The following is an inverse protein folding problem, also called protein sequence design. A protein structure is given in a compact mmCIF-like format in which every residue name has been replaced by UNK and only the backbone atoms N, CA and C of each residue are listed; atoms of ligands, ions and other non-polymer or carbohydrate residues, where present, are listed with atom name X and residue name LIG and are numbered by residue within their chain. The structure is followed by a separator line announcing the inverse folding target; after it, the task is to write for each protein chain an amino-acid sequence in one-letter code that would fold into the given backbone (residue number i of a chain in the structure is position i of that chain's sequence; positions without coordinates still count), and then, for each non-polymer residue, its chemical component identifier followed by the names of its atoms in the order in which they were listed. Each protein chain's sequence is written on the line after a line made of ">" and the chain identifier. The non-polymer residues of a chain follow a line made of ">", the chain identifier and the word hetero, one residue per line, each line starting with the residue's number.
data_IF_482985501137
#
_entry.id   IF_482985501137
#
_cell.length_a   1.000
_cell.length_b   1.000
_cell.length_c   1.000
_cell.angle_alpha   90.00
_cell.angle_beta   90.00
_cell.angle_gamma   90.00
#
_symmetry.space_group_name_H-M   'P 1'
#
loop_
_entity.id
_entity.type
_entity.pdbx_description
1 polymer ?
#
# COMPACT_ATOMS: atom_id res chain seq x y z
N UNK A 1 25.34 46.61 12.26
CA UNK A 1 26.03 45.24 11.97
C UNK A 1 24.99 44.20 12.47
N UNK A 2 24.00 43.59 11.85
CA UNK A 2 24.15 42.25 11.72
C UNK A 2 22.88 42.15 10.73
N UNK A 3 23.32 41.36 9.63
CA UNK A 3 22.23 40.92 8.35
C UNK A 3 21.86 39.50 8.85
N UNK A 4 20.54 39.61 8.70
CA UNK A 4 19.41 38.37 8.40
C UNK A 4 19.91 37.48 7.34
N UNK A 5 20.42 36.45 7.36
CA UNK A 5 20.30 35.80 6.35
C UNK A 5 19.28 35.58 6.48
N UNK A 6 18.05 35.52 5.09
CA UNK A 6 16.89 34.69 4.85
C UNK A 6 17.63 33.67 4.15
N UNK A 7 17.36 32.30 4.62
CA UNK A 7 17.19 31.15 3.20
C UNK A 7 15.90 31.05 3.17
N UNK A 8 15.74 31.12 1.66
CA UNK A 8 14.52 30.70 0.97
C UNK A 8 15.23 29.79 0.01
N UNK A 9 15.18 28.45 0.68
CA UNK A 9 15.14 27.54 -0.47
C UNK A 9 13.59 26.75 -0.96
N UNK A 10 12.84 27.30 -2.39
CA UNK A 10 12.01 26.89 -2.81
C UNK A 10 11.79 25.37 -2.81
N UNK A 11 10.92 24.92 -2.78
CA UNK A 11 10.83 23.82 -3.20
C UNK A 11 10.35 23.54 -4.65
N UNK A 12 10.97 23.56 -5.53
CA UNK A 12 10.48 22.80 -6.90
C UNK A 12 9.65 22.41 -7.31
N UNK A 13 8.28 22.41 -7.97
CA UNK A 13 7.39 21.60 -8.22
C UNK A 13 7.58 21.48 -10.04
N UNK A 14 8.76 20.59 -10.25
CA UNK A 14 9.40 20.31 -11.63
C UNK A 14 9.23 18.62 -11.78
N UNK A 15 8.08 18.45 -12.75
CA UNK A 15 7.91 16.99 -13.22
C UNK A 15 9.30 16.34 -13.63
N UNK A 16 9.48 15.36 -13.24
CA UNK A 16 10.60 14.74 -13.17
C UNK A 16 11.46 14.56 -14.44
N UNK A 17 12.86 14.79 -14.71
CA UNK A 17 13.46 15.18 -15.92
C UNK A 17 13.31 13.62 -16.21
N UNK A 18 13.06 13.45 -17.70
CA UNK A 18 13.34 12.05 -18.26
C UNK A 18 15.22 11.58 -17.78
N UNK A 19 14.91 10.67 -16.87
CA UNK A 19 16.02 10.28 -16.29
C UNK A 19 17.29 9.99 -17.39
N UNK A 20 18.29 10.46 -16.88
CA UNK A 20 19.53 10.25 -17.94
C UNK A 20 19.91 9.21 -17.50
N UNK A 21 19.95 7.70 -18.37
CA UNK A 21 19.95 6.29 -18.05
C UNK A 21 21.90 6.03 -18.18
N UNK A 22 22.02 5.85 -16.69
CA UNK A 22 23.51 5.22 -16.84
C UNK A 22 23.58 4.16 -17.34
N UNK A 23 24.85 4.57 -18.16
CA UNK A 23 25.09 3.44 -19.74
C UNK A 23 26.59 2.81 -18.91
N UNK A 24 26.23 1.59 -18.23
CA UNK A 24 27.68 1.01 -18.72
C UNK A 24 28.12 0.41 -19.92
N UNK A 25 29.68 0.25 -20.46
CA UNK A 25 29.91 0.00 -21.17
C UNK A 25 30.06 -1.49 -21.60
N UNK A 26 29.19 -2.33 -22.68
CA UNK A 26 29.57 -3.19 -22.50
C UNK A 26 30.23 -4.50 -24.14
N UNK A 27 29.91 -5.23 -24.65
CA UNK A 27 30.58 -5.61 -25.37
C UNK A 27 30.28 -5.54 -26.82
N UNK A 28 31.42 -5.35 -27.65
CA UNK A 28 31.36 -4.85 -29.21
C UNK A 28 30.57 -3.47 -29.46
N UNK A 29 31.04 -2.94 -28.63
CA UNK A 29 30.85 -1.40 -28.60
C UNK A 29 29.20 -0.97 -28.44
N UNK A 30 28.60 -1.89 -27.62
CA UNK A 30 27.02 -1.63 -27.35
C UNK A 30 27.20 -1.43 -25.68
N UNK A 31 26.41 -0.45 -25.32
CA UNK A 31 26.18 -0.26 -23.84
C UNK A 31 24.95 -0.76 -23.16
N UNK A 32 25.01 -0.80 -21.78
CA UNK A 32 23.88 -1.42 -21.23
C UNK A 32 23.14 -0.47 -20.22
N UNK A 33 22.24 -0.34 -19.71
CA UNK A 33 21.36 0.61 -18.69
C UNK A 33 20.34 0.01 -18.16
N UNK A 34 20.22 0.43 -16.70
CA UNK A 34 18.40 0.00 -16.61
C UNK A 34 17.51 0.99 -16.57
N UNK A 35 16.77 0.84 -17.14
CA UNK A 35 15.32 1.77 -17.71
C UNK A 35 14.22 1.04 -16.25
N UNK A 36 14.42 2.28 -15.79
CA UNK A 36 13.83 1.60 -14.14
C UNK A 36 14.39 0.02 -14.12
N UNK A 37 13.51 -1.33 -13.60
CA UNK A 37 14.09 -2.54 -14.15
C UNK A 37 14.11 -3.01 -14.98
N UNK A 38 14.05 -2.40 -16.34
CA UNK A 38 14.00 -2.95 -17.61
C UNK A 38 15.80 -2.97 -17.90
N UNK A 39 16.59 -4.22 -18.31
CA UNK A 39 17.17 -3.98 -19.23
C UNK A 39 17.17 -3.34 -20.56
N UNK A 40 18.26 -2.03 -20.85
CA UNK A 40 17.84 -1.63 -21.87
C UNK A 40 19.72 -1.64 -23.01
N UNK A 41 19.28 -1.51 -23.84
CA UNK A 41 20.66 -1.96 -24.73
C UNK A 41 21.04 -0.44 -26.13
N UNK A 42 21.85 0.33 -26.17
CA UNK A 42 21.90 0.98 -27.34
C UNK A 42 23.61 0.59 -28.33
N UNK A 43 23.61 1.17 -29.26
CA UNK A 43 24.87 0.46 -30.08
C UNK A 43 25.89 1.89 -30.12
N UNK A 44 26.82 1.32 -30.91
CA UNK A 44 27.99 2.13 -30.56
C UNK A 44 27.54 3.65 -31.38
N UNK A 45 26.67 4.11 -32.38
CA UNK A 45 25.71 5.40 -32.13
C UNK A 45 25.40 6.08 -31.85
N UNK A 46 25.19 5.41 -30.27
CA UNK A 46 24.28 5.64 -29.51
C UNK A 46 22.94 5.37 -29.82
N UNK A 47 22.51 4.72 -30.41
CA UNK A 47 20.78 4.33 -30.74
C UNK A 47 20.86 3.38 -29.72
N UNK A 48 19.51 3.65 -29.05
CA UNK A 48 18.89 2.63 -28.09
C UNK A 48 18.19 1.62 -29.39
N UNK A 49 18.16 0.13 -28.58
CA UNK A 49 17.78 -0.69 -29.43
C UNK A 49 16.32 -1.25 -28.84
N UNK A 50 15.20 -1.55 -29.94
CA UNK A 50 14.05 -2.54 -29.53
C UNK A 50 13.92 -3.52 -27.94
N UNK A 51 15.55 -4.06 -28.64
CA UNK A 51 15.81 -5.46 -27.47
C UNK A 51 17.45 -5.68 -27.24
N UNK A 52 17.69 -6.17 -25.96
CA UNK A 52 19.26 -6.55 -26.02
C UNK A 52 19.67 -7.30 -26.61
N UNK A 53 20.27 -7.25 -27.77
CA UNK A 53 20.74 -8.47 -28.55
C UNK A 53 21.65 -9.73 -27.49
N UNK A 54 21.55 -11.34 -28.22
CA UNK A 54 21.43 -12.04 -27.48
C UNK A 54 23.02 -12.33 -26.99
N UNK A 55 24.02 -11.98 -27.98
CA UNK A 55 25.06 -12.02 -27.70
C UNK A 55 25.90 -10.94 -26.57
N UNK A 56 24.84 -9.68 -26.39
CA UNK A 56 25.32 -8.67 -25.07
C UNK A 56 24.57 -9.45 -23.70
N UNK A 57 23.48 -10.01 -24.17
CA UNK A 57 22.39 -10.29 -23.08
C UNK A 57 23.43 -11.40 -21.77
N UNK A 58 24.15 -12.20 -22.41
CA UNK A 58 24.94 -13.20 -21.57
C UNK A 58 26.29 -12.54 -21.12
N UNK A 59 26.69 -11.54 -21.08
CA UNK A 59 27.69 -10.95 -20.93
C UNK A 59 27.79 -10.72 -19.27
N UNK A 60 28.64 -10.39 -18.80
CA UNK A 60 29.13 -10.19 -17.19
C UNK A 60 28.40 -9.21 -16.78
N UNK A 61 28.28 -8.06 -17.83
CA UNK A 61 27.63 -6.25 -18.02
C UNK A 61 25.81 -6.58 -17.98
N UNK A 62 25.56 -7.30 -18.55
CA UNK A 62 24.07 -8.00 -18.66
C UNK A 62 23.53 -8.42 -17.29
N UNK A 63 24.59 -9.17 -16.74
CA UNK A 63 24.28 -10.37 -15.53
C UNK A 63 24.20 -9.59 -14.23
N UNK A 64 25.20 -8.60 -14.15
CA UNK A 64 25.35 -7.48 -13.12
C UNK A 64 24.12 -6.70 -12.94
N UNK A 65 23.86 -5.97 -13.87
CA UNK A 65 22.37 -5.19 -14.14
C UNK A 65 21.10 -5.89 -13.94
N UNK A 66 20.99 -7.40 -14.41
CA UNK A 66 20.05 -8.21 -14.49
C UNK A 66 19.69 -8.00 -12.64
N UNK A 67 20.92 -8.18 -12.27
CA UNK A 67 20.64 -9.03 -10.77
C UNK A 67 20.34 -7.48 -10.04
N UNK A 68 21.08 -6.15 -10.40
CA UNK A 68 20.64 -5.36 -9.73
C UNK A 68 19.24 -4.71 -9.97
N UNK A 69 18.57 -5.33 -11.17
CA UNK A 69 17.15 -4.98 -11.03
C UNK A 69 16.63 -5.81 -10.07
N UNK A 70 16.56 -6.98 -10.07
CA UNK A 70 16.29 -8.04 -9.59
C UNK A 70 16.25 -7.54 -7.97
N UNK A 71 17.59 -7.09 -7.72
CA UNK A 71 17.54 -6.40 -6.16
C UNK A 71 16.64 -5.11 -5.78
N UNK A 72 16.35 -4.47 -7.22
CA UNK A 72 15.74 -3.01 -7.06
C UNK A 72 14.14 -3.60 -6.58
N UNK A 73 13.43 -4.43 -6.98
CA UNK A 73 12.19 -4.94 -7.03
C UNK A 73 11.95 -5.82 -6.20
N UNK A 74 12.76 -6.47 -5.48
CA UNK A 74 12.51 -7.02 -4.04
C UNK A 74 12.39 -6.31 -2.95
N UNK A 75 13.76 -4.99 -3.27
CA UNK A 75 13.31 -3.62 -1.93
C UNK A 75 12.22 -2.93 -2.34
N UNK A 76 11.84 -2.84 -3.60
CA UNK A 76 10.59 -2.14 -3.64
C UNK A 76 9.29 -2.83 -3.07
N UNK A 77 9.35 -4.28 -2.63
CA UNK A 77 8.32 -5.07 -2.39
C UNK A 77 8.43 -4.98 -0.74
N UNK A 78 9.11 -4.76 -0.41
CA UNK A 78 9.84 -5.23 0.92
C UNK A 78 9.35 -3.48 1.41
N UNK A 79 9.67 -2.46 0.70
CA UNK A 79 9.52 -1.14 1.45
C UNK A 79 8.07 -0.91 1.42
N UNK A 80 7.36 -1.34 0.18
CA UNK A 80 5.86 -1.51 0.02
C UNK A 80 5.16 -2.22 1.17
N UNK A 81 5.55 -3.25 1.38
CA UNK A 81 4.83 -3.92 2.46
C UNK A 81 5.34 -3.46 3.88
N UNK A 82 6.19 -2.82 4.31
CA UNK A 82 6.42 -2.64 5.76
C UNK A 82 5.76 -1.20 5.65
N UNK A 83 5.33 0.09 4.98
CA UNK A 83 4.67 1.03 4.48
C UNK A 83 3.02 0.72 4.62
N UNK A 84 2.43 -0.30 4.15
CA UNK A 84 1.33 -0.89 4.44
C UNK A 84 1.06 -1.60 5.67
N UNK A 85 1.93 -2.16 5.99
CA UNK A 85 1.92 -2.84 7.65
C UNK A 85 1.64 -1.63 8.36
N UNK A 86 1.94 -0.86 8.32
CA UNK A 86 2.32 0.81 9.15
C UNK A 86 0.74 1.45 9.08
N UNK A 87 0.37 1.26 7.47
CA UNK A 87 -1.02 2.20 7.33
C UNK A 87 -2.37 1.24 8.06
N UNK A 88 -1.78 0.12 7.67
CA UNK A 88 -3.15 -1.44 7.98
C UNK A 88 -2.86 -1.26 9.70
N UNK A 89 -1.73 -1.14 10.09
CA UNK A 89 -1.44 -0.78 11.64
C UNK A 89 -2.37 0.56 12.32
N UNK A 90 -2.32 1.60 11.37
CA UNK A 90 -2.17 2.95 12.12
C UNK A 90 -0.80 2.96 13.39
N UNK A 91 0.24 2.45 13.13
CA UNK A 91 1.21 1.84 13.84
C UNK A 91 2.23 3.42 14.25
N UNK A 92 2.30 3.84 15.64
CA UNK A 92 3.26 5.22 15.48
C UNK A 92 4.55 4.73 15.29
N UNK A 93 5.29 5.81 13.90
CA UNK A 93 6.48 4.98 13.20
C UNK A 93 7.07 6.00 13.99
N UNK A 94 7.99 6.03 15.04
CA UNK A 94 8.96 6.90 15.12
C UNK A 94 9.27 7.80 13.90
N UNK A 95 9.40 8.71 14.30
CA UNK A 95 10.47 10.10 13.24
C UNK A 95 12.18 9.93 13.09
N UNK A 96 12.39 9.38 14.14
CA UNK A 96 13.90 8.97 13.47
C UNK A 96 13.83 7.65 12.75
N UNK A 97 12.95 7.06 12.77
CA UNK A 97 13.17 5.82 11.63
C UNK A 97 12.36 6.64 10.32
N UNK A 98 11.76 7.64 10.26
CA UNK A 98 11.27 8.15 8.74
C UNK A 98 12.45 8.90 8.56
N UNK A 99 13.15 9.43 9.29
CA UNK A 99 14.46 10.24 8.70
C UNK A 99 15.66 9.45 8.51
N UNK A 100 15.61 8.22 8.68
CA UNK A 100 16.55 6.77 8.22
C UNK A 100 16.60 6.33 6.84
N UNK A 101 14.87 6.41 6.66
CA UNK A 101 14.09 5.73 4.99
C UNK A 101 14.57 6.52 4.07
N UNK A 102 14.17 8.24 4.50
CA UNK A 102 13.69 9.15 3.74
C UNK A 102 14.77 9.48 2.28
N UNK A 103 16.02 9.11 2.82
CA UNK A 103 16.91 9.39 1.53
C UNK A 103 16.90 8.11 0.69
N UNK A 104 16.45 7.26 0.84
CA UNK A 104 16.43 6.27 0.01
C UNK A 104 14.88 6.70 -1.08
N UNK A 105 14.98 6.17 -2.02
CA UNK A 105 14.27 7.01 -3.12
C UNK A 105 12.96 6.15 -3.37
N UNK A 106 13.17 4.94 -3.05
CA UNK A 106 11.56 4.22 -3.20
C UNK A 106 11.42 4.19 -1.74
N UNK A 107 11.77 4.31 -0.50
CA UNK A 107 10.91 4.73 0.64
C UNK A 107 10.28 6.19 0.23
N UNK A 108 10.62 7.12 -0.15
CA UNK A 108 10.29 8.30 -0.40
C UNK A 108 9.47 8.42 -1.18
N UNK A 109 9.20 7.54 -2.50
CA UNK A 109 8.61 7.67 -3.70
C UNK A 109 7.04 6.71 -2.60
N UNK A 110 6.98 5.98 -1.81
CA UNK A 110 5.95 5.15 -1.26
C UNK A 110 5.43 6.52 -0.21
N UNK A 111 6.16 6.82 0.25
CA UNK A 111 5.64 7.55 1.70
C UNK A 111 5.48 8.67 1.44
N UNK A 112 5.99 9.70 0.46
CA UNK A 112 5.59 11.37 -0.29
C UNK A 112 4.03 10.91 -0.44
N UNK A 113 3.56 11.93 -0.10
CA UNK A 113 2.17 12.53 0.09
C UNK A 113 1.14 11.74 0.86
N UNK A 114 1.68 11.27 1.59
CA UNK A 114 0.65 10.02 2.70
C UNK A 114 0.22 11.06 3.52
N UNK A 115 -0.99 10.85 4.43
CA UNK A 115 -1.93 11.68 5.14
C UNK A 115 -1.12 11.28 6.46
N UNK A 116 -0.95 12.13 7.05
CA UNK A 116 0.36 11.78 8.27
C UNK A 116 -0.23 12.34 9.38
N UNK A 117 -0.89 11.87 11.02
CA UNK A 117 -0.95 12.34 12.13
C UNK A 117 -0.15 12.22 13.17
N UNK A 118 0.16 13.47 14.01
CA UNK A 118 1.01 13.08 15.52
C UNK A 118 0.09 11.88 16.42
N UNK A 119 1.37 11.16 16.15
CA UNK A 119 0.67 9.74 17.04
C UNK A 119 -0.11 10.26 18.90
N UNK A 120 0.53 11.05 19.29
CA UNK A 120 -0.14 11.53 20.56
C UNK A 120 -1.53 13.06 20.48
N UNK A 121 -1.94 12.98 19.12
CA UNK A 121 -3.14 13.66 18.55
C UNK A 121 -2.34 15.06 18.14
N UNK A 122 -3.76 16.13 17.66
CA UNK A 122 -3.13 17.04 17.06
C UNK A 122 -3.71 17.31 15.35
N UNK A 123 -3.45 17.96 14.67
CA UNK A 123 -3.58 18.38 12.85
C UNK A 123 -2.58 17.48 12.37
N UNK A 124 -2.86 17.15 10.95
CA UNK A 124 -2.18 15.81 10.14
C UNK A 124 -2.01 16.79 9.09
N UNK A 125 -1.39 16.23 7.84
CA UNK A 125 -1.57 16.49 6.92
C UNK A 125 -0.54 15.65 6.18
N UNK A 126 -0.41 15.98 4.40
CA UNK A 126 0.17 15.25 3.52
C UNK A 126 2.06 15.42 3.72
N UNK A 127 2.56 14.43 3.52
CA UNK A 127 4.18 13.99 3.81
C UNK A 127 4.68 14.59 2.78
N UNK A 128 5.74 16.00 3.10
CA UNK A 128 6.35 16.23 2.01
C UNK A 128 8.04 16.06 2.04
N UNK A 129 8.08 15.92 3.68
CA UNK A 129 9.29 15.80 4.12
C UNK A 129 10.06 15.04 5.37
N UNK A 130 11.26 14.92 5.36
CA UNK A 130 12.08 14.64 6.52
C UNK A 130 13.20 15.05 6.86
N UNK A 131 13.80 15.71 7.50
CA UNK A 131 14.82 16.41 7.52
C UNK A 131 15.84 15.37 8.97
N UNK A 132 17.25 16.10 8.45
CA UNK A 132 18.38 14.96 8.86
C UNK A 132 18.28 15.02 10.67
N UNK A 133 17.38 15.84 11.17
CA UNK A 133 16.86 15.85 12.98
C UNK A 133 16.08 14.92 13.04
N UNK A 134 15.25 14.85 12.04
CA UNK A 134 13.78 13.95 12.22
C UNK A 134 12.67 15.02 12.17
N UNK A 135 12.63 16.10 11.61
CA UNK A 135 11.44 16.76 12.10
C UNK A 135 10.66 16.28 10.58
N UNK A 136 9.06 16.42 10.52
CA UNK A 136 8.49 15.85 9.72
C UNK A 136 7.74 17.16 9.07
N UNK A 137 8.12 17.42 7.92
CA UNK A 137 7.59 17.95 7.24
C UNK A 137 6.50 17.88 5.92
N UNK A 138 5.23 18.65 6.92
CA UNK A 138 4.05 18.21 6.00
C UNK A 138 3.30 19.68 5.24
N UNK A 139 2.47 19.12 4.44
CA UNK A 139 1.35 20.21 4.32
C UNK A 139 -0.17 19.90 4.36
N UNK A 140 -0.29 20.91 5.26
CA UNK A 140 -1.65 20.81 6.16
C UNK A 140 -2.76 21.26 5.12
N UNK A 141 -3.81 21.32 5.74
CA UNK A 141 -5.41 21.10 4.97
C UNK A 141 -5.57 22.79 4.48
N UNK A 142 -4.96 24.21 5.14
CA UNK A 142 -4.57 24.84 4.83
C UNK A 142 -3.85 25.21 3.53
N UNK A 143 -3.26 24.11 3.05
CA UNK A 143 -1.85 24.55 2.29
C UNK A 143 -0.67 25.09 2.56
N UNK A 144 -0.36 25.24 4.25
CA UNK A 144 0.86 26.04 4.64
C UNK A 144 1.69 24.50 4.87
N UNK A 145 2.98 24.85 4.33
CA UNK A 145 3.89 24.01 4.52
C UNK A 145 4.66 24.39 6.12
N UNK A 146 4.34 23.20 6.89
CA UNK A 146 4.48 23.39 8.50
C UNK A 146 5.60 21.87 8.94
N UNK A 147 5.97 22.44 10.06
CA UNK A 147 6.51 20.97 10.27
C UNK A 147 5.98 20.65 11.74
N UNK A 148 5.79 19.36 11.83
CA UNK A 148 4.90 18.63 13.35
C UNK A 148 5.98 18.58 14.18
N UNK A 149 5.78 19.12 15.28
CA UNK A 149 6.96 18.60 16.39
C UNK A 149 6.21 17.57 16.89
N UNK A 150 6.31 16.47 16.34
CA UNK A 150 6.25 15.23 16.99
C UNK A 150 7.08 14.10 16.88
N UNK A 151 7.29 13.28 17.79
CA UNK A 151 8.48 12.19 18.12
C UNK A 151 8.03 10.98 17.70
N UNK A 152 6.77 10.72 17.23
CA UNK A 152 5.86 9.91 16.56
C UNK A 152 5.01 10.12 15.78
N UNK A 153 4.73 9.56 14.38
CA UNK A 153 3.81 9.89 13.44
C UNK A 153 2.86 8.29 13.41
N UNK A 154 1.50 8.76 13.23
CA UNK A 154 0.73 7.59 12.20
C UNK A 154 0.62 7.89 10.66
N UNK A 155 0.78 6.54 10.16
CA UNK A 155 0.20 6.74 8.68
C UNK A 155 -1.48 6.69 8.71
N UNK A 156 -2.29 7.34 8.68
CA UNK A 156 -3.34 7.12 9.13
C UNK A 156 -4.53 6.39 8.13
N UNK A 157 -4.80 5.28 8.54
CA UNK A 157 -5.38 4.57 7.88
C UNK A 157 -6.90 5.38 7.55
N UNK A 158 -7.59 5.72 6.17
CA UNK A 158 -8.84 6.24 5.80
C UNK A 158 -9.41 6.56 7.00
N UNK A 159 -10.15 5.51 7.20
CA UNK A 159 -11.38 5.35 8.15
C UNK A 159 -11.30 6.00 10.04
N UNK A 160 -9.59 6.64 9.80
CA UNK A 160 -9.78 7.09 11.06
C UNK A 160 -9.58 8.51 10.63
N UNK A 161 -9.52 8.70 9.41
CA UNK A 161 -9.54 10.44 9.23
C UNK A 161 -10.52 11.17 9.03
N UNK A 162 -10.58 11.93 9.88
CA UNK A 162 -12.26 12.66 10.51
C UNK A 162 -12.02 13.86 8.83
N UNK A 163 -13.18 13.57 8.82
CA UNK A 163 -13.99 14.49 7.35
C UNK A 163 -13.03 13.98 5.87
N UNK A 164 -12.50 12.78 6.13
CA UNK A 164 -11.81 11.61 4.83
C UNK A 164 -12.09 12.20 3.39
N UNK A 165 -13.39 13.22 2.84
CA UNK A 165 -13.71 13.62 1.83
C UNK A 165 -13.67 15.01 1.85
N UNK A 166 -13.62 15.96 2.46
CA UNK A 166 -12.60 17.12 2.38
C UNK A 166 -11.09 16.87 1.91
N UNK A 167 -10.38 15.82 2.88
CA UNK A 167 -9.03 15.52 2.47
C UNK A 167 -8.71 14.97 1.25
N UNK A 168 -9.69 14.39 0.65
CA UNK A 168 -9.69 14.19 -0.51
C UNK A 168 -9.74 14.91 -1.83
N UNK A 169 -11.01 16.08 -1.66
CA UNK A 169 -11.33 17.39 -2.63
C UNK A 169 -9.65 17.79 -2.26
N UNK A 170 -9.34 18.05 -0.90
CA UNK A 170 -8.02 18.90 -0.97
C UNK A 170 -6.92 18.19 -1.64
N UNK A 171 -6.58 16.95 -1.70
CA UNK A 171 -5.53 16.17 -2.28
C UNK A 171 -6.02 16.36 -3.56
N UNK A 172 -6.81 16.25 -4.55
CA UNK A 172 -7.44 16.33 -5.80
C UNK A 172 -7.48 17.71 -6.35
N UNK A 173 -7.34 19.11 -5.09
CA UNK A 173 -7.04 20.18 -5.71
C UNK A 173 -5.68 20.74 -5.82
N UNK A 174 -4.71 20.21 -5.15
CA UNK A 174 -2.93 19.69 -5.20
C UNK A 174 -2.51 19.11 -5.60
N UNK A 175 -3.05 18.26 -6.91
CA UNK A 175 -2.78 17.31 -7.70
C UNK A 175 -2.22 16.14 -7.03
N UNK A 176 -2.56 15.94 -5.94
CA UNK A 176 -1.59 14.99 -4.85
C UNK A 176 -1.57 13.58 -5.12
N UNK A 177 -0.27 12.91 -5.97
CA UNK A 177 -0.67 11.41 -6.05
C UNK A 177 0.07 10.94 -4.98
N UNK A 178 -0.54 9.46 -4.21
CA UNK A 178 0.25 8.75 -3.58
C UNK A 178 0.47 7.37 -4.46
N UNK A 179 1.39 6.75 -4.03
CA UNK A 179 1.42 5.11 -4.19
C UNK A 179 1.33 3.94 -3.59
N UNK A 180 0.65 4.77 -2.63
CA UNK A 180 -0.26 3.58 -1.77
C UNK A 180 -1.52 4.12 -2.36
N UNK A 181 -2.28 3.78 -2.17
CA UNK A 181 -3.76 4.12 -2.29
C UNK A 181 -4.75 3.85 -0.60
N UNK A 182 -3.82 4.89 0.10
CA UNK A 182 -4.35 5.38 1.06
C UNK A 182 -5.45 6.33 1.30
N UNK A 183 -6.04 7.22 0.35
CA UNK A 183 -6.97 7.90 0.15
C UNK A 183 -8.48 7.66 -0.68
N UNK A 184 -7.53 6.92 -1.70
CA UNK A 184 -8.93 6.21 -2.21
C UNK A 184 -8.99 4.76 -2.32
N UNK A 185 -8.57 4.66 -0.86
CA UNK A 185 -9.26 2.65 -0.26
C UNK A 185 -10.79 3.14 0.18
N UNK A 186 -11.09 1.99 -0.45
CA UNK A 186 -12.43 1.70 -0.04
C UNK A 186 -12.97 2.00 1.99
N UNK A 187 -13.50 2.10 2.61
CA UNK A 187 -13.77 2.36 3.92
C UNK A 187 -15.45 2.01 4.13
N UNK A 188 -15.11 0.92 5.30
CA UNK A 188 -16.62 0.52 5.73
C UNK A 188 -16.52 0.90 6.93
N UNK A 189 -17.47 1.68 7.44
CA UNK A 189 -17.86 2.09 8.97
C UNK A 189 -18.31 0.79 9.68
N UNK A 190 -18.29 0.49 10.81
CA UNK A 190 -19.13 0.23 11.48
C UNK A 190 -20.43 0.59 11.90
N UNK A 191 -21.29 -0.30 11.97
CA UNK A 191 -22.50 -0.16 11.50
C UNK A 191 -22.62 0.42 13.25
N UNK A 192 -23.74 0.72 13.46
CA UNK A 192 -24.20 1.37 14.95
C UNK A 192 -25.88 1.75 14.88
N UNK A 193 -26.44 0.52 15.91
CA UNK A 193 -26.22 -0.34 16.34
C UNK A 193 -25.60 -1.78 16.07
N UNK A 194 -24.95 -2.55 16.66
CA UNK A 194 -24.74 -4.24 16.50
C UNK A 194 -25.22 -5.18 17.59
N UNK A 195 -25.81 -5.76 17.10
CA UNK A 195 -26.58 -6.96 18.11
C UNK A 195 -25.11 -7.06 19.29
N UNK A 196 -25.28 -7.49 20.45
CA UNK A 196 -24.44 -7.69 21.38
C UNK A 196 -23.91 -8.26 21.29
N UNK A 197 -24.44 -9.96 20.69
CA UNK A 197 -23.55 -11.51 20.75
C UNK A 197 -23.35 -11.74 19.26
N UNK A 198 -23.59 -10.43 18.19
CA UNK A 198 -23.54 -11.24 16.89
C UNK A 198 -21.59 -11.31 17.13
N UNK A 199 -21.16 -12.26 16.11
CA UNK A 199 -20.00 -13.02 16.17
C UNK A 199 -19.46 -12.58 13.96
N UNK A 200 -20.50 -12.80 13.64
CA UNK A 200 -20.22 -12.74 12.39
C UNK A 200 -21.44 -12.21 11.29
N UNK A 201 -20.57 -11.72 10.35
CA UNK A 201 -21.17 -10.83 9.51
C UNK A 201 -21.88 -11.74 8.39
N UNK A 202 -22.65 -12.18 7.52
CA UNK A 202 -23.63 -13.26 7.00
C UNK A 202 -23.95 -12.68 5.84
N UNK A 203 -23.73 -10.88 5.65
CA UNK A 203 -24.32 -10.67 4.02
C UNK A 203 -23.43 -11.20 3.23
N UNK A 204 -22.34 -12.24 3.07
CA UNK A 204 -21.74 -12.31 2.00
C UNK A 204 -21.99 -13.98 1.77
N UNK A 205 -22.76 -14.40 2.45
CA UNK A 205 -22.71 -15.64 2.88
C UNK A 205 -23.18 -16.88 1.87
N UNK A 206 -24.02 -16.06 0.86
CA UNK A 206 -24.81 -16.65 -0.44
C UNK A 206 -24.05 -16.49 -1.66
N UNK A 207 -22.95 -16.06 -1.71
CA UNK A 207 -21.64 -16.27 -2.85
C UNK A 207 -21.36 -17.86 -3.09
N UNK A 208 -21.55 -18.26 -4.79
CA UNK A 208 -21.20 -19.58 -5.05
C UNK A 208 -20.03 -19.17 -6.12
N UNK A 209 -18.98 -20.20 -5.70
CA UNK A 209 -18.15 -19.72 -6.85
C UNK A 209 -18.19 -21.56 -7.94
N UNK A 210 -18.36 -20.84 -9.18
CA UNK A 210 -18.12 -21.98 -10.21
C UNK A 210 -17.18 -23.67 -9.42
N UNK A 211 -15.81 -22.93 -9.03
CA UNK A 211 -15.00 -23.86 -8.60
C UNK A 211 -14.47 -23.10 -7.54
N UNK A 212 -13.83 -23.81 -6.05
CA UNK A 212 -13.24 -23.41 -4.87
C UNK A 212 -11.97 -22.65 -5.73
N UNK A 213 -11.17 -23.27 -6.40
CA UNK A 213 -10.19 -22.50 -6.55
C UNK A 213 -10.47 -21.27 -7.31
N UNK A 214 -11.26 -20.78 -7.95
CA UNK A 214 -11.73 -19.69 -8.46
C UNK A 214 -11.98 -18.84 -7.38
N UNK A 215 -12.59 -19.13 -6.45
CA UNK A 215 -12.38 -18.47 -4.68
C UNK A 215 -10.60 -18.11 -4.13
N UNK A 216 -9.92 -19.01 -3.99
CA UNK A 216 -9.25 -19.13 -3.60
C UNK A 216 -7.77 -17.82 -4.54
N UNK A 217 -7.57 -18.28 -5.61
CA UNK A 217 -6.66 -17.90 -6.58
C UNK A 217 -7.29 -16.05 -7.09
N UNK A 218 -8.24 -16.01 -6.72
CA UNK A 218 -9.19 -14.63 -6.18
C UNK A 218 -8.29 -13.77 -5.21
N UNK A 219 -8.39 -14.44 -4.07
CA UNK A 219 -8.13 -13.86 -2.69
C UNK A 219 -6.73 -13.66 -2.67
N UNK A 220 -6.18 -15.13 -3.23
CA UNK A 220 -4.68 -14.36 -3.45
C UNK A 220 -3.75 -13.53 -4.36
N UNK A 221 -4.85 -13.06 -5.51
CA UNK A 221 -4.50 -11.95 -6.84
C UNK A 221 -4.95 -10.67 -6.10
N UNK A 222 -5.93 -10.92 -4.86
CA UNK A 222 -6.55 -9.69 -4.32
C UNK A 222 -4.99 -9.19 -2.92
N UNK A 223 -4.10 -10.13 -2.98
CA UNK A 223 -3.24 -10.22 -1.59
C UNK A 223 -3.45 -10.69 -0.59
N UNK A 224 -4.60 -11.45 -0.20
CA UNK A 224 -5.17 -12.00 0.69
C UNK A 224 -4.74 -13.45 0.92
N UNK A 225 -4.59 -14.11 2.23
CA UNK A 225 -3.93 -15.46 2.81
C UNK A 225 -4.87 -15.81 2.60
N UNK A 226 -4.84 -17.59 2.20
CA UNK A 226 -5.83 -18.43 2.13
C UNK A 226 -5.39 -19.72 3.02
N UNK A 227 -6.40 -19.49 4.53
CA UNK A 227 -5.69 -20.84 5.43
C UNK A 227 -7.24 -21.21 5.88
N UNK A 228 -6.98 -22.26 5.65
CA UNK A 228 -8.02 -23.78 6.21
C UNK A 228 -9.79 -23.33 5.83
N UNK A 229 -9.59 -22.70 4.71
CA UNK A 229 -10.89 -22.81 3.77
C UNK A 229 -10.90 -21.04 4.13
N UNK A 230 -10.58 -20.43 4.45
CA UNK A 230 -10.90 -18.90 4.84
C UNK A 230 -9.78 -17.82 4.00
N UNK A 231 -10.23 -17.18 3.47
CA UNK A 231 -9.38 -15.71 2.83
C UNK A 231 -9.26 -15.34 4.43
N UNK A 232 -7.65 -14.43 4.30
CA UNK A 232 -7.60 -14.10 5.86
C UNK A 232 -7.04 -12.65 5.78
N UNK A 233 -7.42 -11.64 6.40
CA UNK A 233 -6.78 -10.44 6.16
C UNK A 233 -6.54 -9.78 7.99
N UNK A 234 -4.90 -9.43 8.00
CA UNK A 234 -4.38 -9.53 9.25
C UNK A 234 -3.83 -7.94 9.58
N UNK A 235 -5.02 -7.44 10.57
CA UNK A 235 -4.23 -6.13 11.03
C UNK A 235 -4.45 -6.25 12.00
N UNK A 236 -2.92 -4.95 12.73
CA UNK A 236 -2.79 -4.84 13.94
C UNK A 236 -3.20 -3.46 14.48
N UNK A 237 -4.26 -3.58 15.27
CA UNK A 237 -5.00 -2.09 15.79
C UNK A 237 -5.03 -2.31 17.56
N UNK A 238 -4.81 -0.97 17.89
CA UNK A 238 -4.34 -1.17 19.41
C UNK A 238 -3.38 -2.15 20.17
N UNK A 239 -2.27 -2.45 19.09
CA UNK A 239 -1.22 -3.17 19.62
C UNK A 239 -1.73 -4.78 19.51
N UNK A 240 -3.23 -5.18 19.29
CA UNK A 240 -3.92 -6.35 18.91
C UNK A 240 -3.92 -6.85 17.74
N UNK A 241 -3.31 -8.03 17.12
CA UNK A 241 -3.77 -8.65 16.28
C UNK A 241 -4.88 -9.16 16.08
N UNK A 242 -5.57 -8.97 15.05
CA UNK A 242 -7.02 -9.16 15.26
C UNK A 242 -6.71 -9.59 13.18
N UNK A 243 -7.79 -10.92 12.90
CA UNK A 243 -7.64 -11.54 11.81
C UNK A 243 -9.28 -11.54 10.98
N UNK A 244 -9.27 -10.59 10.12
CA UNK A 244 -10.71 -11.19 9.66
C UNK A 244 -10.58 -12.34 8.79
N UNK A 245 -11.36 -13.48 8.95
CA UNK A 245 -11.37 -14.45 8.26
C UNK A 245 -13.35 -14.64 7.15
N UNK A 246 -12.52 -14.45 6.08
CA UNK A 246 -14.04 -14.94 5.18
C UNK A 246 -13.87 -16.32 4.82
N UNK A 247 -14.72 -17.35 4.98
CA UNK A 247 -15.18 -18.48 4.88
C UNK A 247 -15.67 -18.64 2.82
N UNK A 248 -14.30 -19.54 2.52
CA UNK A 248 -14.51 -19.37 0.42
C UNK A 248 -14.35 -20.79 0.63
N UNK A 249 -14.93 -21.67 1.04
CA UNK A 249 -14.55 -23.46 1.26
C UNK A 249 -13.45 -24.27 1.19
N UNK A 250 -13.52 -25.06 1.67
CA UNK A 250 -12.55 -26.68 1.92
C UNK A 250 -12.49 -27.54 1.38
N UNK A 251 -13.46 -27.77 0.03
CA UNK A 251 -13.54 -28.81 -0.68
C UNK A 251 -12.51 -28.99 -1.32
N UNK A 252 -12.92 -29.88 -2.74
CA UNK A 252 -11.88 -29.82 -3.89
C UNK A 252 -11.89 -28.85 -5.05
N UNK A 253 -10.22 -28.31 -5.30
CA UNK A 253 -10.40 -27.15 -6.11
C UNK A 253 -11.14 -27.13 -7.34
N UNK A 254 -11.94 -28.49 -7.50
CA UNK A 254 -12.47 -28.30 -9.17
C UNK A 254 -14.05 -28.41 -8.78
N UNK A 255 -14.52 -29.04 -7.37
CA UNK A 255 -16.04 -28.14 -7.23
C UNK A 255 -16.38 -26.97 -6.74
N UNK A 256 -17.62 -26.73 -7.60
CA UNK A 256 -18.26 -25.72 -6.89
C UNK A 256 -18.36 -25.37 -5.40
N UNK A 257 -18.29 -24.71 -4.65
CA UNK A 257 -18.05 -24.28 -3.04
C UNK A 257 -19.03 -22.77 -2.87
N UNK A 258 -19.65 -23.02 -1.96
CA UNK A 258 -20.49 -21.69 -1.09
C UNK A 258 -19.54 -21.40 0.12
N UNK A 259 -19.61 -20.04 -0.28
CA UNK A 259 -18.98 -18.73 0.53
C UNK A 259 -19.58 -19.48 2.23
N UNK A 260 -19.16 -18.07 3.29
CA UNK A 260 -19.76 -18.59 4.21
C UNK A 260 -20.00 -17.17 5.60
N UNK A 261 -20.15 -16.56 6.70
CA UNK A 261 -19.54 -15.28 7.09
C UNK A 261 -18.52 -15.38 7.32
N UNK A 262 -18.37 -14.24 7.10
CA UNK A 262 -17.18 -12.84 7.74
C UNK A 262 -16.90 -13.30 9.02
N UNK A 263 -15.78 -13.33 10.03
CA UNK A 263 -15.67 -13.51 11.34
C UNK A 263 -14.40 -12.96 11.57
N UNK A 264 -14.29 -12.31 12.97
CA UNK A 264 -12.95 -12.03 13.39
C UNK A 264 -12.32 -12.63 14.66
N UNK A 265 -10.89 -13.33 14.61
CA UNK A 265 -10.24 -13.50 15.60
C UNK A 265 -9.07 -12.76 16.19
N UNK A 266 -9.26 -13.27 17.53
CA UNK A 266 -7.53 -12.73 17.92
C UNK A 266 -5.93 -13.65 17.49
N UNK A 267 -5.40 -13.02 18.63
CA UNK A 267 -4.11 -13.99 18.31
C UNK A 267 -3.94 -15.52 18.90
N UNK A 268 -4.96 -15.36 19.50
CA UNK A 268 -5.22 -16.98 19.81
C UNK A 268 -6.32 -17.91 19.28
N UNK A 269 -6.64 -16.97 18.33
CA UNK A 269 -7.90 -17.89 17.14
C UNK A 269 -9.48 -17.85 17.91
N UNK A 270 -9.55 -16.98 18.81
CA UNK A 270 -10.78 -16.86 19.46
C UNK A 270 -11.56 -16.42 19.05
N UNK A 271 -13.24 -16.11 18.93
CA UNK A 271 -13.82 -15.46 18.34
C UNK A 271 -13.76 -14.14 18.85
N UNK A 272 -14.30 -13.17 18.10
CA UNK A 272 -13.75 -11.85 18.84
C UNK A 272 -16.01 -11.59 18.46
N UNK A 273 -16.15 -10.68 19.34
CA UNK A 273 -17.77 -10.14 19.09
C UNK A 273 -17.90 -9.39 18.04
N UNK A 274 -18.71 -8.45 17.30
CA UNK A 274 -18.76 -7.38 16.29
C UNK A 274 -18.59 -6.43 17.08
N UNK A 275 -19.38 -6.33 18.06
CA UNK A 275 -18.96 -5.12 18.81
C UNK A 275 -17.34 -4.80 19.57
N UNK A 276 -16.64 -5.75 19.14
CA UNK A 276 -15.48 -5.70 19.84
C UNK A 276 -14.41 -5.27 18.97
N UNK A 277 -14.46 -5.61 17.61
CA UNK A 277 -13.70 -5.41 16.10
C UNK A 277 -13.88 -3.62 16.16
N UNK A 278 -12.66 -3.43 16.42
CA UNK A 278 -11.86 -1.65 15.92
C UNK A 278 -12.37 -1.81 14.74
N UNK A 279 -12.74 -0.05 13.83
CA UNK A 279 -12.63 0.38 13.15
C UNK A 279 -11.97 -0.26 11.79
N UNK A 280 -10.48 -0.31 11.77
CA UNK A 280 -9.94 -0.90 10.63
C UNK A 280 -9.95 -1.90 11.05
N UNK A 281 -9.83 -3.17 11.63
CA UNK A 281 -10.24 -4.63 11.55
C UNK A 281 -11.26 -4.74 10.54
N UNK A 282 -12.16 -3.96 11.10
CA UNK A 282 -14.15 -3.91 10.90
C UNK A 282 -13.90 -3.33 8.95
N UNK A 283 -13.31 -2.07 8.62
CA UNK A 283 -13.06 -1.92 7.27
C UNK A 283 -12.58 -2.85 6.35
N UNK A 284 -10.94 -3.07 6.84
CA UNK A 284 -10.62 -4.22 6.25
C UNK A 284 -10.84 -5.62 5.96
N UNK A 285 -11.68 -5.68 6.76
CA UNK A 285 -12.26 -7.34 7.07
C UNK A 285 -13.89 -7.37 5.66
N UNK A 286 -14.92 -5.79 5.83
CA UNK A 286 -15.73 -6.00 5.05
C UNK A 286 -15.22 -6.08 3.68
N UNK A 287 -14.11 -4.99 3.23
CA UNK A 287 -13.23 -4.87 1.96
C UNK A 287 -12.56 -6.02 1.47
N UNK A 288 -12.16 -6.85 2.04
CA UNK A 288 -11.91 -7.93 1.55
C UNK A 288 -12.91 -9.01 1.12
N UNK A 289 -13.76 -8.89 2.03
CA UNK A 289 -14.88 -10.12 1.88
C UNK A 289 -15.76 -9.43 0.35
N UNK A 290 -16.08 -7.80 0.27
CA UNK A 290 -17.22 -7.55 -0.76
C UNK A 290 -16.09 -8.04 -1.76
N UNK A 291 -14.49 -7.56 -2.32
CA UNK A 291 -13.31 -7.93 -3.20
C UNK A 291 -13.63 -9.20 -3.54
N UNK A 292 -13.95 -10.27 -2.60
CA UNK A 292 -13.56 -11.91 -2.65
C UNK A 292 -15.28 -12.11 -3.66
N UNK A 293 -16.07 -11.47 -2.73
CA UNK A 293 -17.84 -12.08 -3.19
C UNK A 293 -17.85 -10.97 -4.71
N UNK A 294 -17.76 -10.23 -5.02
CA UNK A 294 -17.27 -9.91 -6.38
C UNK A 294 -17.33 -10.87 -7.08
N UNK A 295 -16.57 -11.78 -6.76
CA UNK A 295 -16.06 -12.90 -7.95
C UNK A 295 -17.05 -14.15 -8.36
N UNK A 296 -17.83 -14.25 -6.95
CA UNK A 296 -19.17 -15.21 -6.86
C UNK A 296 -19.66 -15.12 -8.38
N UNK A 297 -20.43 -16.46 -9.11
CA UNK A 297 -20.99 -16.91 -9.87
C UNK A 297 -22.84 -15.76 -9.92
N UNK A 298 -22.61 -14.91 -10.83
CA UNK A 298 -23.79 -14.09 -10.88
C UNK A 298 -24.79 -14.99 -11.49
N UNK A 299 -25.96 -15.11 -11.29
CA UNK A 299 -27.11 -16.06 -11.91
C UNK A 299 -28.01 -14.98 -12.98
N UNK A 300 -28.38 -14.99 -13.84
CA UNK A 300 -28.51 -13.74 -15.37
C UNK A 300 -30.19 -13.71 -14.70
N UNK A 301 -30.86 -14.33 -13.70
CA UNK A 301 -32.20 -14.50 -13.36
C UNK A 301 -32.47 -13.34 -12.54
N UNK A 302 -31.14 -12.20 -12.06
CA UNK A 302 -31.58 -11.01 -10.53
C UNK A 302 -31.01 -9.34 -11.47
N UNK A 303 -31.14 -9.98 -12.78
CA UNK A 303 -31.23 -8.63 -13.35
C UNK A 303 -32.63 -8.36 -13.67
N UNK A 304 -34.07 -8.62 -13.45
CA UNK A 304 -34.90 -8.28 -14.31
C UNK A 304 -36.18 -7.73 -12.99
#
# INVERSE_FOLDING_TARGET
>A
MSQGLAITSAMSTTSPPTAELNWAEGPDGYSLALDGTTLVCRNAKGRRLKSVPKKVRGSAEAERLTSLAQFLERHERECRHSVESWLLGSLPVPAATLAQVWPDPTWQDLLANLFVLPAQGGEGGFLRGVDDNGRIGVVDLDAESTWLEADRVVLAHPVLIEDLDDVREFALELDITQRLPQLTREVHHKPSPIAPDATAVTDYGDAVFAEQRHAVGRAQRLGFAVRGGYAVCRVLEGGRSVQARYWIGADSPDYQTEAGSLIWVDADERPIRLTDVGPIAWSEGIRMAELVYAGRTINEQESQ
#
